data_IF_436474954905
#
_entry.id   IF_436474954905
#
_cell.length_a   1.000
_cell.length_b   1.000
_cell.length_c   1.000
_cell.angle_alpha   90.00
_cell.angle_beta   90.00
_cell.angle_gamma   90.00
#
_symmetry.space_group_name_H-M   'P 1'
#
loop_
_entity.id
_entity.type
_entity.pdbx_description
1 polymer ?
#
# COMPACT_ATOMS: atom_id res chain seq x y z
N UNK A 1 -8.94 -14.01 -16.45
CA UNK A 1 -7.84 -14.72 -16.77
C UNK A 1 -8.12 -15.82 -15.87
N UNK A 2 -7.83 -17.13 -16.12
CA UNK A 2 -8.21 -17.93 -15.18
C UNK A 2 -6.65 -19.08 -15.10
N UNK A 3 -6.21 -19.40 -13.96
CA UNK A 3 -4.61 -20.10 -14.06
C UNK A 3 -4.44 -20.75 -12.89
N UNK A 4 -3.88 -21.77 -13.32
CA UNK A 4 -3.60 -23.12 -12.51
C UNK A 4 -2.14 -22.96 -11.79
N UNK A 5 -1.53 -22.13 -10.47
CA UNK A 5 -0.11 -23.03 -9.84
C UNK A 5 0.30 -23.82 -10.78
N UNK A 6 1.80 -23.75 -10.54
CA UNK A 6 2.60 -24.93 -11.00
C UNK A 6 2.93 -25.87 -9.82
N UNK A 7 3.15 -26.91 -9.74
CA UNK A 7 3.52 -27.63 -8.53
C UNK A 7 4.04 -28.88 -9.05
N UNK A 8 5.76 -28.79 -8.66
CA UNK A 8 6.25 -29.84 -9.08
C UNK A 8 6.54 -30.31 -10.63
N UNK A 9 6.29 -29.19 -11.71
CA UNK A 9 6.64 -29.15 -13.01
C UNK A 9 5.52 -29.12 -13.58
N UNK A 10 4.26 -29.20 -12.90
CA UNK A 10 2.95 -29.60 -13.50
C UNK A 10 1.68 -28.15 -13.40
N UNK A 11 0.73 -28.07 -13.40
CA UNK A 11 -0.18 -27.49 -13.63
C UNK A 11 -0.98 -28.09 -12.60
N UNK A 12 -1.24 -27.74 -11.80
CA UNK A 12 -2.39 -27.81 -10.67
C UNK A 12 -3.68 -27.30 -10.20
N UNK A 13 -4.26 -28.37 -11.20
CA UNK A 13 -5.61 -28.03 -11.75
C UNK A 13 -6.39 -27.81 -10.39
N UNK A 14 -6.20 -28.15 -9.62
CA UNK A 14 -7.12 -28.22 -7.80
C UNK A 14 -6.70 -27.02 -7.04
N UNK A 15 -6.06 -26.07 -7.79
CA UNK A 15 -6.52 -25.08 -6.90
C UNK A 15 -6.22 -23.54 -8.53
N UNK A 16 -7.43 -23.55 -9.15
CA UNK A 16 -7.50 -22.78 -10.16
C UNK A 16 -7.53 -21.45 -8.81
N UNK A 17 -7.30 -20.38 -10.05
CA UNK A 17 -7.32 -18.93 -9.53
C UNK A 17 -8.17 -17.93 -10.66
N UNK A 18 -9.04 -17.27 -10.86
CA UNK A 18 -10.01 -16.43 -11.67
C UNK A 18 -9.06 -14.82 -11.17
N UNK A 19 -8.84 -14.46 -12.44
CA UNK A 19 -8.75 -12.77 -12.04
C UNK A 19 -9.24 -11.86 -13.47
N UNK A 20 -9.95 -10.93 -13.26
CA UNK A 20 -10.60 -10.32 -13.54
C UNK A 20 -10.34 -8.44 -13.52
N UNK A 21 -9.75 -7.93 -14.64
CA UNK A 21 -9.32 -6.77 -14.76
C UNK A 21 -10.54 -5.82 -14.64
N UNK A 22 -10.10 -4.35 -13.99
CA UNK A 22 -11.10 -3.21 -13.90
C UNK A 22 -11.28 -2.79 -15.51
N UNK A 23 -11.93 -1.74 -15.82
CA UNK A 23 -12.05 -0.64 -16.76
C UNK A 23 -11.13 0.34 -16.79
N UNK A 24 -10.61 0.80 -18.40
CA UNK A 24 -9.11 1.13 -18.56
C UNK A 24 -9.21 2.77 -17.45
N UNK A 25 -8.51 3.17 -17.02
CA UNK A 25 -8.36 4.50 -16.35
C UNK A 25 -8.39 5.66 -17.04
N UNK A 26 -8.23 5.77 -18.30
CA UNK A 26 -8.55 6.75 -19.27
C UNK A 26 -10.14 6.89 -19.79
N UNK A 27 -10.96 6.05 -19.48
CA UNK A 27 -12.67 6.16 -19.83
C UNK A 27 -12.81 6.55 -18.30
N UNK A 28 -12.51 6.19 -17.11
CA UNK A 28 -12.95 6.65 -15.34
C UNK A 28 -12.21 8.31 -15.67
N UNK A 29 -11.06 8.83 -16.15
CA UNK A 29 -10.64 10.28 -16.26
C UNK A 29 -11.86 10.25 -17.09
N UNK A 30 -12.29 10.63 -18.34
CA UNK A 30 -13.05 11.13 -19.00
C UNK A 30 -14.22 10.88 -18.27
N UNK A 31 -14.91 9.91 -17.92
CA UNK A 31 -16.57 9.94 -17.12
C UNK A 31 -15.86 11.14 -15.56
N UNK A 32 -14.95 11.25 -15.07
CA UNK A 32 -14.99 12.29 -14.29
C UNK A 32 -14.91 13.46 -14.57
N UNK A 33 -14.09 13.57 -15.10
CA UNK A 33 -14.06 15.23 -16.10
C UNK A 33 -15.02 15.87 -16.46
N UNK A 34 -15.91 15.24 -17.62
CA UNK A 34 -17.48 15.08 -18.23
C UNK A 34 -17.96 15.89 -16.27
N UNK A 35 -18.24 14.91 -16.14
CA UNK A 35 -19.05 15.30 -14.30
C UNK A 35 -18.53 16.72 -13.52
N UNK A 36 -17.18 17.06 -13.43
CA UNK A 36 -17.07 18.03 -13.07
C UNK A 36 -17.12 19.28 -13.65
N UNK A 37 -17.52 19.66 -15.04
CA UNK A 37 -17.61 20.35 -16.08
C UNK A 37 -19.22 20.89 -15.91
N UNK A 38 -20.34 20.81 -15.35
CA UNK A 38 -21.40 21.22 -15.24
C UNK A 38 -21.75 22.27 -14.25
N UNK A 39 -21.51 23.31 -14.14
CA UNK A 39 -21.84 24.31 -13.16
C UNK A 39 -23.31 24.45 -12.09
N UNK A 40 -24.38 23.53 -12.70
CA UNK A 40 -25.56 23.83 -12.22
C UNK A 40 -25.80 22.29 -10.94
N UNK A 41 -25.31 21.35 -10.72
CA UNK A 41 -24.97 20.88 -10.54
C UNK A 41 -25.21 20.46 -8.60
N UNK A 42 -25.21 21.96 -8.16
CA UNK A 42 -24.43 21.97 -6.59
C UNK A 42 -25.53 22.07 -5.53
N UNK A 43 -26.70 21.84 -5.90
CA UNK A 43 -27.63 22.44 -4.82
C UNK A 43 -28.99 21.60 -4.86
N UNK A 44 -29.18 21.28 -3.42
CA UNK A 44 -30.18 19.92 -3.28
C UNK A 44 -29.59 18.57 -3.64
N UNK A 45 -28.96 18.40 -2.13
CA UNK A 45 -28.60 16.95 -1.92
C UNK A 45 -26.87 16.51 -2.61
N UNK A 46 -26.05 17.00 -1.95
CA UNK A 46 -24.87 17.38 -2.04
C UNK A 46 -24.07 16.48 -3.36
N UNK A 47 -22.55 16.28 -3.32
CA UNK A 47 -21.81 15.78 -4.45
C UNK A 47 -22.28 14.20 -4.73
N UNK A 48 -22.95 14.08 -3.46
CA UNK A 48 -22.94 11.92 -3.16
C UNK A 48 -23.91 11.28 -4.28
N UNK A 49 -24.75 12.01 -4.95
CA UNK A 49 -25.48 11.50 -5.73
C UNK A 49 -25.23 11.41 -6.69
N UNK A 50 -24.29 12.77 -7.47
CA UNK A 50 -24.38 12.75 -9.06
C UNK A 50 -22.77 11.61 -9.31
N UNK A 51 -22.05 11.67 -8.36
CA UNK A 51 -20.73 10.56 -8.45
C UNK A 51 -21.39 9.09 -8.18
N UNK A 52 -22.51 8.78 -7.48
CA UNK A 52 -22.66 7.25 -7.14
C UNK A 52 -23.99 6.89 -8.89
N UNK A 53 -24.90 7.49 -9.43
CA UNK A 53 -25.21 7.67 -10.55
C UNK A 53 -24.30 7.47 -11.72
N UNK A 54 -22.86 7.89 -11.54
CA UNK A 54 -21.69 7.45 -12.84
C UNK A 54 -20.91 6.04 -12.66
N UNK A 55 -20.71 5.79 -11.44
CA UNK A 55 -19.89 4.89 -10.97
C UNK A 55 -20.71 3.16 -10.90
N UNK A 56 -22.38 3.91 -11.07
CA UNK A 56 -23.43 2.88 -10.91
C UNK A 56 -23.77 2.45 -12.31
N UNK A 57 -23.66 3.43 -13.42
CA UNK A 57 -23.98 3.59 -14.81
C UNK A 57 -22.94 3.09 -15.49
N UNK A 58 -21.69 3.22 -14.60
CA UNK A 58 -20.35 2.20 -15.48
C UNK A 58 -20.61 0.96 -15.32
N UNK A 59 -21.15 0.19 -14.21
CA UNK A 59 -21.71 -1.15 -14.07
C UNK A 59 -22.39 -1.92 -15.23
N UNK A 60 -22.24 -2.17 -16.12
CA UNK A 60 -22.79 -2.45 -17.14
C UNK A 60 -23.51 -3.69 -16.79
N UNK A 61 -24.83 -4.59 -16.84
CA UNK A 61 -25.43 -5.53 -16.81
C UNK A 61 -24.73 -6.73 -17.85
N UNK A 62 -24.66 -6.54 -18.93
CA UNK A 62 -23.69 -6.74 -20.26
C UNK A 62 -22.17 -7.68 -19.66
N UNK A 63 -21.75 -6.55 -18.62
CA UNK A 63 -20.28 -7.38 -18.07
C UNK A 63 -20.40 -8.65 -17.44
N UNK A 64 -21.59 -8.43 -16.31
CA UNK A 64 -21.55 -9.78 -15.50
C UNK A 64 -22.18 -10.75 -16.40
N UNK A 65 -23.07 -10.70 -17.36
CA UNK A 65 -23.35 -11.88 -18.32
C UNK A 65 -22.09 -12.16 -19.09
N UNK A 66 -20.91 -11.59 -19.27
CA UNK A 66 -19.70 -11.69 -19.68
C UNK A 66 -19.06 -12.31 -18.92
N UNK A 67 -18.79 -12.28 -17.72
CA UNK A 67 -18.40 -12.54 -16.48
C UNK A 67 -18.85 -14.44 -16.19
N UNK A 68 -20.26 -14.53 -16.20
CA UNK A 68 -20.69 -15.96 -16.40
C UNK A 68 -20.34 -16.84 -17.28
N UNK A 69 -20.16 -16.04 -18.69
CA UNK A 69 -19.59 -16.99 -19.81
C UNK A 69 -18.40 -17.14 -19.66
N UNK A 70 -17.71 -16.21 -19.16
CA UNK A 70 -15.99 -16.63 -18.53
C UNK A 70 -16.25 -17.78 -17.68
N UNK A 71 -16.93 -17.59 -16.63
CA UNK A 71 -16.54 -18.78 -15.50
C UNK A 71 -16.97 -20.11 -16.45
N UNK A 72 -18.20 -20.05 -17.28
CA UNK A 72 -18.64 -21.32 -17.55
C UNK A 72 -17.69 -22.17 -18.82
N UNK A 73 -16.85 -21.08 -19.46
CA UNK A 73 -15.81 -21.82 -20.32
C UNK A 73 -14.97 -22.30 -19.24
N UNK A 74 -14.53 -21.09 -18.25
CA UNK A 74 -13.12 -22.04 -17.13
C UNK A 74 -13.82 -23.15 -17.02
N UNK A 75 -14.55 -23.84 -16.40
CA UNK A 75 -15.16 -24.68 -15.61
C UNK A 75 -15.39 -26.24 -16.56
N UNK A 76 -15.91 -25.93 -17.78
CA UNK A 76 -16.16 -26.54 -18.91
C UNK A 76 -14.46 -26.81 -19.74
N UNK A 77 -13.63 -26.39 -19.23
CA UNK A 77 -11.72 -26.51 -19.61
C UNK A 77 -11.79 -27.41 -18.39
N UNK A 78 -11.77 -27.34 -17.54
CA UNK A 78 -11.30 -28.38 -16.32
C UNK A 78 -12.13 -29.43 -16.14
N UNK A 79 -13.20 -29.55 -16.89
CA UNK A 79 -13.86 -30.43 -16.90
C UNK A 79 -13.98 -31.45 -17.99
N UNK A 80 -12.58 -30.70 -19.10
CA UNK A 80 -12.04 -31.49 -20.07
C UNK A 80 -11.01 -32.18 -20.01
N UNK A 81 -10.49 -31.72 -18.90
CA UNK A 81 -9.63 -32.48 -18.19
C UNK A 81 -9.02 -33.41 -16.84
N UNK A 82 -11.21 -33.80 -16.79
CA UNK A 82 -11.25 -34.40 -15.04
C UNK A 82 -11.04 -33.75 -13.83
N UNK A 83 -11.53 -32.07 -14.23
CA UNK A 83 -11.69 -31.72 -12.82
C UNK A 83 -13.22 -30.76 -12.98
N UNK A 84 -13.47 -30.18 -11.85
CA UNK A 84 -14.81 -30.05 -11.40
C UNK A 84 -14.79 -28.15 -10.99
N UNK A 85 -15.95 -27.69 -11.08
CA UNK A 85 -15.97 -26.04 -10.65
C UNK A 85 -15.48 -25.79 -9.16
N UNK A 86 -15.53 -27.13 -8.44
CA UNK A 86 -15.12 -26.94 -7.32
C UNK A 86 -13.71 -26.69 -7.29
N UNK A 87 -12.92 -26.99 -8.21
CA UNK A 87 -11.25 -26.65 -8.28
C UNK A 87 -10.94 -25.21 -8.33
N UNK A 88 -11.90 -24.62 -8.87
CA UNK A 88 -11.52 -22.78 -8.66
C UNK A 88 -11.60 -22.20 -7.02
N UNK A 89 -10.74 -22.18 -7.01
CA UNK A 89 -10.42 -21.79 -5.14
C UNK A 89 -10.57 -20.62 -4.80
N UNK A 90 -10.04 -19.41 -5.59
CA UNK A 90 -9.78 -18.14 -5.40
C UNK A 90 -10.40 -17.69 -6.70
N UNK A 91 -10.71 -16.14 -6.48
CA UNK A 91 -10.64 -14.94 -7.25
C UNK A 91 -10.32 -13.61 -6.87
N UNK A 92 -9.95 -12.72 -7.59
CA UNK A 92 -9.12 -11.45 -7.31
C UNK A 92 -10.05 -10.30 -8.44
N UNK A 93 -9.98 -9.33 -8.36
CA UNK A 93 -9.69 -8.03 -9.01
C UNK A 93 -10.09 -6.86 -8.42
N UNK A 94 -9.99 -5.60 -9.26
CA UNK A 94 -9.70 -4.38 -8.80
C UNK A 94 -10.60 -3.46 -9.73
N UNK A 95 -11.20 -2.73 -8.72
CA UNK A 95 -12.53 -1.89 -9.28
C UNK A 95 -13.56 -2.38 -9.94
N UNK A 96 -14.22 -2.32 -10.91
CA UNK A 96 -15.35 -2.65 -11.95
C UNK A 96 -14.45 -4.63 -12.06
N UNK A 97 -14.00 -5.12 -12.14
CA UNK A 97 -13.33 -6.22 -11.83
C UNK A 97 -13.25 -6.88 -10.56
N UNK A 98 -13.15 -6.08 -9.22
CA UNK A 98 -14.00 -6.63 -8.22
C UNK A 98 -15.22 -6.93 -7.81
N UNK A 99 -15.81 -6.12 -8.51
CA UNK A 99 -17.52 -6.61 -8.42
C UNK A 99 -17.41 -8.08 -8.98
N UNK A 100 -17.73 -8.28 -9.87
CA UNK A 100 -17.64 -9.26 -11.20
C UNK A 100 -17.21 -9.95 -10.37
N UNK A 101 -16.10 -10.13 -9.85
CA UNK A 101 -15.50 -11.49 -9.21
C UNK A 101 -16.10 -11.60 -7.94
N UNK A 102 -16.75 -10.76 -7.28
CA UNK A 102 -17.24 -10.58 -5.98
C UNK A 102 -18.53 -11.53 -5.92
N UNK A 103 -19.24 -11.07 -7.17
CA UNK A 103 -20.84 -11.55 -8.05
C UNK A 103 -20.47 -13.06 -8.46
N UNK A 104 -19.38 -13.32 -9.16
CA UNK A 104 -19.13 -14.93 -9.39
C UNK A 104 -18.79 -15.69 -8.07
N UNK A 105 -18.10 -14.99 -7.36
CA UNK A 105 -17.72 -15.84 -5.74
C UNK A 105 -19.09 -15.99 -4.95
N UNK A 106 -20.00 -14.91 -4.76
CA UNK A 106 -21.16 -15.38 -4.23
C UNK A 106 -21.81 -16.21 -5.05
N UNK A 107 -21.94 -16.05 -6.20
CA UNK A 107 -22.94 -17.14 -7.14
C UNK A 107 -22.36 -18.52 -7.79
N UNK A 108 -20.93 -18.77 -6.70
CA UNK A 108 -20.57 -20.36 -7.29
C UNK A 108 -19.49 -20.81 -6.31
N UNK A 109 -19.32 -20.36 -4.83
CA UNK A 109 -18.96 -20.53 -3.39
C UNK A 109 -17.72 -20.69 -3.28
N UNK A 110 -16.72 -19.99 -3.85
CA UNK A 110 -15.09 -19.77 -4.36
C UNK A 110 -14.92 -18.20 -3.36
N UNK A 111 -13.57 -18.66 -2.26
CA UNK A 111 -12.82 -17.35 -2.19
C UNK A 111 -12.58 -16.04 -2.66
N UNK A 112 -12.54 -15.00 -2.49
CA UNK A 112 -12.19 -13.81 -3.21
C UNK A 112 -11.18 -13.10 -2.36
N UNK A 113 -10.42 -12.23 -3.05
CA UNK A 113 -9.87 -10.84 -2.44
C UNK A 113 -9.34 -9.87 -3.55
N UNK A 114 -10.33 -9.07 -3.66
CA UNK A 114 -10.33 -8.19 -4.10
C UNK A 114 -9.62 -6.46 -3.35
N UNK A 115 -9.88 -5.73 -4.79
CA UNK A 115 -8.80 -4.36 -4.20
C UNK A 115 -9.74 -2.92 -4.56
N UNK A 116 -10.34 -2.10 -4.02
CA UNK A 116 -11.06 -1.05 -4.40
C UNK A 116 -12.65 -1.66 -5.15
N UNK A 117 -12.97 -2.95 -4.88
CA UNK A 117 -14.18 -3.28 -5.77
C UNK A 117 -15.15 -2.31 -6.07
N UNK A 118 -15.87 -2.14 -7.16
CA UNK A 118 -17.35 -1.57 -7.24
C UNK A 118 -18.32 -2.52 -6.53
N UNK A 119 -19.54 -1.82 -6.30
CA UNK A 119 -20.44 -2.83 -5.04
C UNK A 119 -21.68 -3.61 -6.33
N UNK A 120 -21.03 -4.96 -5.87
CA UNK A 120 -21.97 -5.33 -6.79
C UNK A 120 -23.54 -6.35 -6.93
N UNK A 121 -24.52 -5.45 -5.38
CA UNK A 121 -25.88 -5.84 -4.80
C UNK A 121 -26.86 -5.52 -5.87
N UNK A 122 -26.86 -4.85 -6.46
CA UNK A 122 -27.37 -4.84 -7.93
C UNK A 122 -28.24 -5.74 -8.70
N UNK A 123 -27.05 -6.85 -9.10
CA UNK A 123 -26.83 -7.91 -9.53
C UNK A 123 -26.62 -9.19 -8.48
N UNK A 124 -26.87 -9.43 -7.58
CA UNK A 124 -27.05 -10.22 -6.65
C UNK A 124 -28.80 -10.80 -5.92
N UNK A 125 -29.16 -11.91 -5.92
CA UNK A 125 -30.36 -12.42 -5.43
C UNK A 125 -30.32 -12.59 -3.80
N UNK A 126 -31.67 -12.51 -2.78
CA UNK A 126 -31.38 -12.69 -1.71
C UNK A 126 -30.56 -13.86 -1.09
N UNK A 127 -30.05 -15.16 -1.94
CA UNK A 127 -29.32 -16.26 -1.58
C UNK A 127 -28.16 -15.63 -1.53
N UNK A 128 -27.32 -15.20 -2.45
CA UNK A 128 -26.22 -15.06 -3.20
C UNK A 128 -26.18 -13.83 -1.64
N UNK A 129 -26.53 -13.16 -1.07
CA UNK A 129 -26.45 -11.89 -0.51
C UNK A 129 -26.29 -12.81 0.96
N UNK A 130 -27.01 -13.64 1.04
CA UNK A 130 -27.35 -14.26 2.32
C UNK A 130 -26.46 -15.25 2.52
N UNK A 131 -25.80 -15.97 1.33
CA UNK A 131 -24.33 -17.04 1.11
C UNK A 131 -22.98 -16.13 1.77
N UNK A 132 -23.17 -14.42 1.20
CA UNK A 132 -21.93 -13.53 1.77
C UNK A 132 -21.90 -13.57 3.07
N UNK A 133 -23.13 -13.39 4.00
CA UNK A 133 -23.52 -12.79 4.68
C UNK A 133 -23.15 -14.07 5.94
N UNK A 134 -23.43 -15.08 5.50
CA UNK A 134 -22.96 -16.41 6.35
C UNK A 134 -21.33 -16.96 6.32
N UNK A 135 -20.78 -16.23 4.91
CA UNK A 135 -19.05 -17.07 4.79
C UNK A 135 -18.09 -15.89 4.78
N UNK A 136 -18.46 -14.55 5.86
CA UNK A 136 -17.56 -13.35 5.24
C UNK A 136 -16.41 -13.62 5.10
N UNK A 137 -15.66 -14.47 5.67
CA UNK A 137 -13.89 -15.11 5.84
C UNK A 137 -13.54 -15.08 4.15
N UNK A 138 -14.59 -15.80 3.31
CA UNK A 138 -14.56 -15.79 1.95
C UNK A 138 -14.69 -14.85 0.99
N UNK A 139 -15.03 -13.85 1.58
CA UNK A 139 -15.30 -12.35 0.66
C UNK A 139 -14.09 -11.39 1.11
N UNK A 140 -13.47 -11.19 0.87
CA UNK A 140 -12.24 -9.83 1.54
C UNK A 140 -12.11 -9.35 0.38
N UNK A 141 -12.39 -7.88 0.58
CA UNK A 141 -12.03 -6.38 -0.23
C UNK A 141 -11.20 -5.41 0.86
N UNK A 142 -10.31 -5.36 -0.08
CA UNK A 142 -9.02 -4.01 0.47
C UNK A 142 -9.32 -2.67 0.34
N UNK A 143 -9.30 -1.76 0.76
CA UNK A 143 -9.85 -0.21 0.02
C UNK A 143 -9.09 0.75 0.76
N UNK A 144 -8.54 2.02 0.23
CA UNK A 144 -8.08 2.62 1.21
C UNK A 144 -9.10 4.23 1.39
N UNK A 145 -8.89 4.48 2.94
CA UNK A 145 -10.13 5.32 3.45
C UNK A 145 -10.21 6.49 2.40
N UNK A 146 -9.40 6.80 1.73
CA UNK A 146 -9.47 8.38 0.62
C UNK A 146 -10.04 7.66 -0.69
N UNK A 147 -10.07 6.33 -0.68
CA UNK A 147 -10.76 6.23 -1.96
C UNK A 147 -12.33 6.75 -2.12
N UNK A 148 -12.59 7.30 -2.85
CA UNK A 148 -13.76 8.46 -2.75
C UNK A 148 -14.57 7.05 -3.58
N UNK A 149 -14.39 6.35 -4.31
CA UNK A 149 -15.17 5.22 -5.54
C UNK A 149 -15.28 4.31 -4.22
N UNK A 150 -14.21 3.81 -3.78
CA UNK A 150 -14.47 2.40 -3.10
C UNK A 150 -15.91 2.84 -1.37
N UNK A 151 -15.28 4.08 -0.58
CA UNK A 151 -15.69 4.54 0.85
C UNK A 151 -17.18 4.84 0.39
N UNK A 152 -17.48 5.16 -1.11
CA UNK A 152 -19.06 5.38 -0.90
C UNK A 152 -20.23 4.47 -1.09
N UNK A 153 -20.01 3.18 -1.16
CA UNK A 153 -20.34 2.34 -1.98
C UNK A 153 -20.73 0.96 -1.13
N UNK A 154 -20.52 1.38 0.20
CA UNK A 154 -21.00 0.02 0.83
C UNK A 154 -20.65 -0.93 1.66
N UNK A 155 -19.69 -1.47 0.77
CA UNK A 155 -18.88 -3.00 0.14
C UNK A 155 -18.33 -3.44 1.43
N UNK A 156 -18.06 -2.26 2.89
CA UNK A 156 -18.19 -2.76 4.37
C UNK A 156 -19.19 -3.40 4.80
N UNK A 157 -20.34 -4.23 4.48
CA UNK A 157 -21.26 -4.61 4.80
C UNK A 157 -22.10 -5.65 4.02
N UNK A 158 -20.94 -5.94 3.06
CA UNK A 158 -20.59 -7.15 2.30
C UNK A 158 -19.43 -8.28 2.58
N UNK A 159 -19.15 -9.25 2.84
CA UNK A 159 -18.29 -10.06 3.53
C UNK A 159 -17.17 -8.78 4.54
N UNK A 160 -15.95 -8.93 4.35
CA UNK A 160 -15.27 -8.63 5.16
C UNK A 160 -14.33 -7.73 4.13
N UNK A 161 -14.56 -5.87 4.77
CA UNK A 161 -13.54 -5.02 4.38
C UNK A 161 -12.54 -4.33 4.88
N UNK A 162 -11.03 -4.10 4.26
CA UNK A 162 -10.24 -4.13 5.21
C UNK A 162 -9.59 -2.84 4.71
N UNK A 163 -9.92 -1.50 5.33
CA UNK A 163 -9.41 -0.35 5.07
C UNK A 163 -7.62 -0.63 5.28
N UNK A 164 -6.85 0.33 4.23
CA UNK A 164 -5.47 0.34 4.07
C UNK A 164 -5.07 1.09 4.00
N UNK A 165 -4.01 1.58 4.66
CA UNK A 165 -2.83 2.87 4.15
C UNK A 165 -2.84 3.03 2.47
N UNK A 166 -2.98 3.86 2.20
CA UNK A 166 -2.78 4.76 0.86
C UNK A 166 -1.51 4.95 1.15
N UNK A 167 -0.36 4.31 -0.40
CA UNK A 167 0.95 4.50 -1.09
C UNK A 167 0.29 5.79 -2.33
N UNK A 168 1.39 6.53 -2.47
CA UNK A 168 1.71 7.32 -3.39
C UNK A 168 1.24 6.76 -4.76
N UNK A 169 -0.28 6.76 -5.34
CA UNK A 169 0.32 6.11 -7.29
C UNK A 169 1.45 6.92 -8.01
N UNK A 170 1.70 6.59 -9.24
CA UNK A 170 2.74 7.54 -9.97
C UNK A 170 1.69 8.20 -10.92
N UNK A 171 0.40 8.08 -10.33
CA UNK A 171 -0.65 9.03 -11.16
C UNK A 171 -0.96 9.98 -10.63
N UNK A 172 -0.53 10.26 -9.20
CA UNK A 172 -1.41 11.47 -8.18
C UNK A 172 -0.72 12.60 -8.57
N UNK A 173 -1.10 13.38 -9.32
CA UNK A 173 -1.22 14.92 -9.49
C UNK A 173 -2.10 15.33 -10.49
N UNK A 174 -2.44 16.57 -9.85
CA UNK A 174 -3.66 17.14 -10.79
C UNK A 174 -5.52 16.85 -9.85
N UNK A 175 -6.41 16.82 -10.67
CA UNK A 175 -7.55 16.36 -10.67
C UNK A 175 -7.26 14.73 -10.04
N UNK A 176 -6.59 13.83 -10.70
CA UNK A 176 -6.51 12.50 -10.05
C UNK A 176 -5.45 12.11 -9.36
N UNK A 177 -4.98 13.10 -7.96
CA UNK A 177 -5.03 12.78 -6.94
C UNK A 177 -6.32 12.63 -5.79
N UNK A 178 -7.00 13.27 -6.73
CA UNK A 178 -8.32 12.82 -5.40
C UNK A 178 -8.82 11.73 -5.82
N UNK A 179 -8.73 10.43 -6.62
CA UNK A 179 -8.97 9.23 -6.88
C UNK A 179 -7.61 7.99 -6.97
N UNK A 180 -6.41 8.93 -5.93
CA UNK A 180 -5.27 8.13 -5.55
C UNK A 180 -5.09 6.82 -4.69
N UNK A 181 -6.21 6.88 -4.21
CA UNK A 181 -6.44 5.86 -3.40
C UNK A 181 -7.38 5.10 -4.03
N UNK A 182 -7.74 4.89 -5.34
CA UNK A 182 -8.62 4.31 -5.71
C UNK A 182 -7.68 3.08 -7.35
N UNK A 183 -6.11 3.50 -7.13
CA UNK A 183 -5.17 2.96 -7.74
C UNK A 183 -4.76 1.38 -7.50
N UNK A 184 -4.43 0.21 -8.23
CA UNK A 184 -4.31 -0.98 -8.01
C UNK A 184 -2.48 -0.55 -7.38
N UNK A 185 -2.08 0.24 -8.06
CA UNK A 185 -0.33 0.49 -7.56
C UNK A 185 -0.29 1.55 -6.00
N UNK A 186 -1.52 1.56 -6.23
CA UNK A 186 -1.53 2.28 -4.25
C UNK A 186 -1.49 1.11 -3.12
N UNK A 187 -1.52 0.21 -3.93
CA UNK A 187 -1.44 -1.17 -2.44
C UNK A 187 -0.45 -1.96 -2.78
N UNK A 188 0.76 -2.24 -1.11
CA UNK A 188 1.84 -3.08 -1.53
C UNK A 188 1.16 -4.24 -1.06
N UNK A 189 2.12 -5.23 -1.11
CA UNK A 189 1.90 -6.34 -1.17
C UNK A 189 3.31 -7.15 -0.88
N UNK A 190 3.47 -7.92 -0.06
CA UNK A 190 4.80 -8.37 0.89
C UNK A 190 5.43 -9.73 -0.26
N UNK A 191 6.41 -9.71 -0.50
CA UNK A 191 7.24 -10.28 -1.80
C UNK A 191 7.03 -11.57 -1.77
N UNK A 192 7.03 -12.46 -0.46
CA UNK A 192 7.02 -13.29 0.08
C UNK A 192 5.71 -14.58 -0.35
N UNK A 193 4.63 -13.81 -0.02
CA UNK A 193 3.36 -14.32 0.66
C UNK A 193 2.35 -14.27 -0.15
N UNK A 194 2.48 -12.61 -0.82
CA UNK A 194 1.94 -11.97 -1.97
C UNK A 194 0.76 -11.53 -0.99
N UNK A 195 0.90 -11.63 0.14
CA UNK A 195 -0.30 -11.17 0.85
C UNK A 195 0.08 -9.39 1.08
N UNK A 196 -1.64 -8.47 0.69
CA UNK A 196 -1.52 -7.33 1.02
C UNK A 196 -0.82 -7.01 2.71
N UNK A 197 0.08 -5.51 2.42
CA UNK A 197 0.78 -5.51 3.46
C UNK A 197 0.13 -4.15 4.27
N UNK A 198 -0.26 -4.76 5.39
CA UNK A 198 -1.24 -3.69 6.02
C UNK A 198 -0.67 -3.01 7.18
N UNK A 199 0.65 -3.25 7.21
CA UNK A 199 1.64 -3.03 8.06
C UNK A 199 2.88 -1.94 7.41
N UNK A 200 2.04 -0.33 7.24
CA UNK A 200 2.18 1.26 7.24
C UNK A 200 3.86 1.07 7.34
N UNK A 201 4.12 0.30 8.31
CA UNK A 201 5.99 0.18 8.53
C UNK A 201 6.93 -0.53 8.46
N UNK A 202 6.15 -1.30 8.01
CA UNK A 202 7.13 -2.78 7.29
C UNK A 202 8.27 -1.88 6.04
N UNK A 203 7.43 -1.40 5.06
CA UNK A 203 8.73 -0.89 4.44
C UNK A 203 9.33 -0.43 5.01
N UNK A 204 9.67 0.97 6.00
CA UNK A 204 10.31 1.56 6.50
C UNK A 204 11.57 0.76 7.01
N UNK A 205 10.53 -0.46 7.63
CA UNK A 205 11.69 -1.67 8.71
C UNK A 205 12.51 -2.46 7.95
N UNK A 206 12.14 -2.72 6.35
CA UNK A 206 13.12 -3.34 5.26
C UNK A 206 14.32 -1.75 5.07
N UNK A 207 14.07 -1.30 4.38
CA UNK A 207 14.87 0.08 4.01
C UNK A 207 15.69 -0.02 4.69
N UNK A 208 15.20 0.73 6.81
CA UNK A 208 15.97 0.93 7.26
C UNK A 208 17.08 -0.21 7.80
N UNK A 209 16.44 -1.36 7.73
CA UNK A 209 17.47 -2.89 7.91
C UNK A 209 18.63 -2.84 6.29
N UNK A 210 18.20 -2.53 4.91
CA UNK A 210 19.23 -2.56 4.70
C UNK A 210 20.44 -1.30 4.63
N UNK A 211 19.68 -0.16 5.33
CA UNK A 211 20.87 0.95 5.35
C UNK A 211 21.67 0.43 6.56
N UNK A 212 21.20 -0.41 7.14
CA UNK A 212 21.85 -0.77 8.68
C UNK A 212 23.09 -2.17 8.23
N UNK A 213 22.52 -2.82 7.39
CA UNK A 213 23.50 -4.03 7.02
C UNK A 213 24.08 -3.49 6.12
N UNK A 214 23.88 -2.41 4.97
CA UNK A 214 25.11 -1.46 4.20
C UNK A 214 26.17 -1.15 5.28
N UNK A 215 26.00 -0.22 6.24
CA UNK A 215 26.79 0.40 7.22
C UNK A 215 27.53 -0.82 7.64
N UNK A 216 27.47 -1.98 8.68
CA UNK A 216 27.80 -2.99 9.12
C UNK A 216 29.12 -3.84 7.81
N UNK A 217 28.75 -3.57 6.44
CA UNK A 217 29.59 -3.92 5.32
C UNK A 217 30.33 -3.05 5.57
N UNK A 218 30.46 -1.63 5.20
CA UNK A 218 31.18 -0.72 5.12
C UNK A 218 32.56 -0.72 6.15
N UNK A 219 31.56 -0.94 7.64
CA UNK A 219 32.20 -1.22 8.51
C UNK A 219 33.17 -2.53 9.00
N UNK A 220 33.16 -3.21 8.34
CA UNK A 220 33.60 -4.93 8.49
C UNK A 220 34.47 -5.12 7.07
N UNK A 221 34.75 -4.46 5.96
CA UNK A 221 35.00 -4.85 4.43
C UNK A 221 36.61 -4.08 4.82
N UNK A 222 36.93 -3.32 6.10
CA UNK A 222 38.03 -3.83 6.08
C UNK A 222 39.18 -2.12 5.18
N UNK A 223 38.40 -1.59 3.88
CA UNK A 223 38.94 -0.66 3.05
C UNK A 223 39.62 0.51 3.01
N UNK A 224 39.73 0.65 4.08
CA UNK A 224 40.28 1.95 4.80
C UNK A 224 41.71 1.26 5.71
N UNK A 225 42.05 0.03 5.78
CA UNK A 225 43.55 -0.59 6.97
C UNK A 225 44.43 -0.73 6.27
N UNK A 226 44.48 -0.79 4.90
CA UNK A 226 45.67 -1.41 4.07
C UNK A 226 46.47 -0.28 3.82
N UNK A 227 47.71 -0.11 3.92
CA UNK A 227 47.99 1.47 4.27
C UNK A 227 48.72 1.56 2.78
N UNK A 228 49.29 0.59 2.10
CA UNK A 228 50.28 0.93 0.82
C UNK A 228 49.03 0.78 -0.50
N UNK A 229 48.07 0.77 -0.21
CA UNK A 229 47.15 1.22 -1.03
C UNK A 229 46.34 2.98 -0.99
N UNK A 230 46.67 3.69 -0.29
CA UNK A 230 45.69 4.83 0.87
C UNK A 230 46.79 5.90 0.06
N UNK A 231 47.63 5.78 -0.10
CA UNK A 231 48.61 6.79 -0.70
C UNK A 231 48.63 7.59 -2.26
N UNK A 232 48.39 6.98 -3.10
CA UNK A 232 47.97 7.31 -4.35
C UNK A 232 46.35 7.92 -4.46
N UNK A 233 45.70 7.42 -3.79
CA UNK A 233 43.99 8.15 -3.63
C UNK A 233 43.37 8.52 -2.40
N UNK A 234 44.42 9.30 -1.34
CA UNK A 234 43.62 9.20 -0.44
C UNK A 234 42.80 10.88 0.11
N UNK A 235 42.50 11.79 -1.11
CA UNK A 235 41.39 12.41 -1.39
C UNK A 235 40.39 11.78 -2.01
N UNK A 236 40.58 10.73 -3.33
CA UNK A 236 39.53 10.40 -3.50
C UNK A 236 38.65 9.54 -2.54
N UNK A 237 39.60 8.55 -1.71
CA UNK A 237 38.87 8.09 -0.61
C UNK A 237 38.17 8.77 0.58
N UNK A 238 38.28 9.96 0.79
CA UNK A 238 38.02 11.12 1.26
C UNK A 238 36.99 11.81 1.12
N UNK A 239 36.72 12.04 -0.41
CA UNK A 239 35.43 12.38 -1.36
C UNK A 239 34.14 11.49 -1.07
N UNK A 240 34.94 10.01 -1.26
CA UNK A 240 34.15 8.83 -1.38
C UNK A 240 33.24 8.53 -0.06
N UNK A 241 34.20 8.83 0.51
CA UNK A 241 33.64 8.26 2.40
C UNK A 241 32.56 9.36 2.40
N UNK A 242 32.89 10.96 2.50
CA UNK A 242 31.49 11.56 2.54
C UNK A 242 30.72 11.60 1.67
N UNK A 243 30.84 11.31 0.25
CA UNK A 243 29.54 11.20 -0.57
C UNK A 243 28.39 10.07 -0.49
N UNK A 244 29.15 8.78 0.07
CA UNK A 244 28.26 7.99 0.83
C UNK A 244 27.31 8.14 2.05
N UNK A 245 28.57 8.83 3.54
CA UNK A 245 28.02 9.47 4.16
C UNK A 245 26.43 10.24 4.02
N UNK A 246 26.88 11.48 3.04
CA UNK A 246 25.78 12.49 2.61
C UNK A 246 24.47 11.48 2.23
N UNK A 247 24.64 10.39 1.10
CA UNK A 247 23.40 9.72 0.32
C UNK A 247 22.83 9.07 1.63
N UNK A 248 23.42 8.35 2.46
CA UNK A 248 22.98 7.43 3.72
C UNK A 248 22.20 8.85 4.19
N UNK A 249 22.57 9.32 4.99
CA UNK A 249 21.79 10.45 5.43
C UNK A 249 20.64 11.13 4.76
N UNK A 250 20.84 11.71 3.40
CA UNK A 250 19.31 12.02 2.86
C UNK A 250 18.38 11.25 2.63
N UNK A 251 18.88 9.56 2.15
CA UNK A 251 17.78 8.50 2.20
C UNK A 251 17.20 8.76 3.77
N UNK A 252 18.19 8.34 4.75
CA UNK A 252 17.55 8.08 6.60
C UNK A 252 16.55 9.94 6.46
N UNK A 253 17.03 10.74 6.07
CA UNK A 253 16.34 11.88 5.86
C UNK A 253 14.72 11.77 5.37
N UNK A 254 14.68 11.47 4.34
CA UNK A 254 13.26 11.03 3.86
C UNK A 254 12.82 9.74 4.38
N UNK A 255 12.82 8.74 5.05
CA UNK A 255 12.78 7.76 5.91
C UNK A 255 12.04 8.53 7.11
N UNK A 256 12.61 9.53 7.54
CA UNK A 256 11.94 10.24 8.84
C UNK A 256 10.94 11.16 8.36
N UNK A 257 10.75 12.02 7.37
CA UNK A 257 10.10 12.82 6.74
C UNK A 257 9.03 12.12 6.59
N UNK A 258 8.81 10.65 5.66
CA UNK A 258 7.97 10.18 5.33
C UNK A 258 7.01 9.42 6.62
N UNK A 259 7.81 9.14 7.79
CA UNK A 259 7.62 8.43 9.04
C UNK A 259 6.43 9.54 10.06
N UNK A 260 7.59 11.27 9.51
CA UNK A 260 6.83 11.94 10.12
C UNK A 260 5.11 12.59 9.25
N UNK A 261 4.94 12.01 8.24
CA UNK A 261 4.13 12.07 7.42
C UNK A 261 2.91 11.30 8.03
N UNK A 262 2.82 9.85 8.20
CA UNK A 262 2.13 9.16 8.60
C UNK A 262 1.46 9.56 9.94
N UNK A 263 2.16 9.66 10.56
CA UNK A 263 1.47 10.74 11.91
C UNK A 263 0.80 11.92 11.75
N UNK A 264 1.42 12.72 10.59
CA UNK A 264 0.15 14.01 10.81
C UNK A 264 -0.92 13.23 9.82
N UNK A 265 -0.76 12.78 9.01
CA UNK A 265 -2.03 11.69 8.68
C UNK A 265 -2.69 11.39 9.13
N UNK A 266 -2.39 10.26 10.39
CA UNK A 266 -3.28 10.05 11.06
C UNK A 266 -3.94 10.86 12.20
N UNK A 267 -3.57 12.18 12.35
CA UNK A 267 -3.60 12.84 13.12
C UNK A 267 -4.76 14.05 12.85
N UNK A 268 -5.23 14.00 11.77
CA UNK A 268 -5.69 14.61 10.35
C UNK A 268 -6.77 14.07 10.01
N UNK A 269 -6.63 12.33 10.13
CA UNK A 269 -7.67 11.71 9.96
C UNK A 269 -8.53 11.48 11.08
N UNK A 270 -8.07 11.92 12.56
CA UNK A 270 -8.69 11.61 13.49
C UNK A 270 -9.60 12.91 13.48
N UNK A 271 -9.46 14.23 13.40
CA UNK A 271 -9.73 15.20 13.13
C UNK A 271 -11.91 14.92 12.25
N UNK A 272 -11.14 14.33 11.24
CA UNK A 272 -12.34 14.27 10.13
C UNK A 272 -13.30 12.66 10.93
N UNK A 273 -12.60 11.96 11.45
CA UNK A 273 -13.56 11.23 12.33
C UNK A 273 -14.36 12.33 13.06
N UNK A 274 -14.19 13.04 13.75
CA UNK A 274 -14.73 13.85 15.66
C UNK A 274 -15.64 14.81 14.50
N UNK A 275 -15.38 15.48 12.89
CA UNK A 275 -16.23 16.20 12.43
C UNK A 275 -17.31 15.31 11.96
N UNK A 276 -16.96 14.07 11.79
CA UNK A 276 -18.10 13.41 10.55
C UNK A 276 -19.13 13.37 11.66
N UNK A 277 -18.80 12.42 12.69
CA UNK A 277 -19.51 11.76 14.17
C UNK A 277 -20.05 13.49 14.50
N UNK A 278 -19.59 14.11 14.23
CA UNK A 278 -20.22 15.43 15.09
C UNK A 278 -21.71 16.03 14.13
N UNK A 279 -21.77 15.61 12.76
CA UNK A 279 -22.41 15.75 11.77
C UNK A 279 -23.86 14.93 11.93
N UNK A 280 -23.16 13.46 11.77
CA UNK A 280 -24.21 12.71 12.19
C UNK A 280 -25.19 12.28 13.49
N UNK A 281 -24.78 13.29 14.52
CA UNK A 281 -24.92 13.02 15.80
C UNK A 281 -24.88 14.28 16.62
N UNK A 282 -25.77 15.40 16.10
CA UNK A 282 -25.81 16.37 15.86
C UNK A 282 -26.70 16.87 17.31
N UNK A 283 -27.39 15.70 18.11
CA UNK A 283 -28.11 15.82 19.24
C UNK A 283 -26.75 15.31 20.24
N UNK A 284 -25.54 14.52 20.43
CA UNK A 284 -24.81 14.39 21.23
C UNK A 284 -24.11 16.10 21.30
N UNK A 285 -23.20 16.24 22.94
CA UNK A 285 -22.80 17.21 23.03
C UNK A 285 -21.15 16.32 22.30
N UNK A 286 -20.28 17.52 22.51
CA UNK A 286 -18.83 17.25 21.90
C UNK A 286 -18.35 16.35 23.34
N UNK A 287 -18.41 16.08 24.42
CA UNK A 287 -17.78 14.93 25.24
C UNK A 287 -18.32 13.83 25.12
N UNK A 288 -20.25 14.04 25.22
CA UNK A 288 -20.91 12.86 24.49
C UNK A 288 -20.45 11.82 23.38
N UNK A 289 -20.27 12.52 22.61
CA UNK A 289 -19.73 12.35 21.04
C UNK A 289 -18.26 11.29 21.43
N UNK A 290 -17.27 11.79 22.15
CA UNK A 290 -16.15 11.38 22.56
C UNK A 290 -15.95 10.26 23.08
N UNK A 291 -17.00 10.00 23.81
CA UNK A 291 -17.60 9.01 25.17
C UNK A 291 -18.14 7.71 24.17
N UNK A 292 -18.88 8.34 23.40
CA UNK A 292 -19.49 7.08 22.45
C UNK A 292 -18.22 6.19 21.74
N UNK A 293 -17.34 7.11 20.91
CA UNK A 293 -16.12 7.17 19.94
C UNK A 293 -15.37 6.45 20.70
N UNK A 294 -15.28 6.48 22.64
CA UNK A 294 -14.12 5.74 22.69
C UNK A 294 -14.97 4.35 23.24
N UNK A 295 -15.99 4.02 23.57
CA UNK A 295 -16.95 3.04 23.75
C UNK A 295 -16.72 2.34 22.70
N UNK A 296 -16.75 2.51 21.23
CA UNK A 296 -16.79 2.06 20.37
C UNK A 296 -15.47 1.66 19.50
N UNK A 297 -14.44 2.08 20.62
CA UNK A 297 -12.91 1.76 20.14
C UNK A 297 -12.03 2.79 19.51
N UNK A 298 -12.91 3.45 18.67
CA UNK A 298 -12.82 4.79 18.03
C UNK A 298 -12.34 6.10 18.98
N UNK A 299 -11.14 6.09 19.51
CA UNK A 299 -9.83 7.14 20.47
C UNK A 299 -8.90 7.33 19.76
N UNK A 300 -7.98 8.33 20.56
CA UNK A 300 -7.25 8.97 20.42
C UNK A 300 -5.66 8.23 20.17
N UNK A 301 -5.51 7.25 21.27
CA UNK A 301 -4.78 6.21 21.34
C UNK A 301 -4.60 5.17 20.60
N UNK A 302 -6.25 4.85 19.93
CA UNK A 302 -6.05 3.83 18.70
C UNK A 302 -6.13 3.92 18.05
N UNK A 303 -6.30 5.28 17.34
CA UNK A 303 -6.14 6.19 15.84
C UNK A 303 -4.68 6.65 15.34
N UNK A 304 -4.73 7.53 16.78
CA UNK A 304 -2.77 8.10 16.42
C UNK A 304 -1.79 7.33 17.40
N UNK A 305 -2.24 7.26 18.44
CA UNK A 305 -1.07 6.82 20.19
C UNK A 305 -0.35 6.08 19.09
N UNK A 306 -1.24 4.55 18.72
CA UNK A 306 -0.36 3.78 18.58
C UNK A 306 0.92 3.75 17.28
N UNK A 307 0.24 4.49 16.37
CA UNK A 307 1.09 5.05 15.22
C UNK A 307 2.33 5.99 15.36
N UNK A 308 1.67 7.00 16.08
CA UNK A 308 2.76 7.94 16.50
C UNK A 308 4.26 7.22 17.78
N UNK A 309 3.43 6.18 18.13
CA UNK A 309 5.09 5.32 19.24
C UNK A 309 5.57 4.22 18.24
N UNK A 310 4.75 3.96 17.38
CA UNK A 310 5.46 2.68 16.35
C UNK A 310 6.50 3.96 15.25
N UNK A 311 6.12 5.11 15.20
CA UNK A 311 7.11 6.09 13.97
C UNK A 311 7.72 6.49 15.06
N UNK A 312 7.64 6.98 16.40
CA UNK A 312 8.61 7.43 16.91
C UNK A 312 9.58 6.72 17.02
N UNK A 313 9.78 5.40 17.55
CA UNK A 313 11.04 4.02 17.46
C UNK A 313 11.40 3.90 16.18
N UNK A 314 11.30 4.03 14.71
CA UNK A 314 11.72 3.78 13.80
C UNK A 314 12.33 5.71 13.52
N UNK A 315 11.89 6.58 13.97
CA UNK A 315 12.71 7.88 13.67
C UNK A 315 13.94 7.99 14.73
N UNK A 316 13.45 7.40 16.04
CA UNK A 316 14.92 7.19 16.69
C UNK A 316 15.99 5.97 15.78
N UNK A 317 15.84 5.05 15.69
CA UNK A 317 16.43 4.23 14.71
C UNK A 317 17.25 4.66 13.24
N UNK A 318 16.65 5.27 13.28
CA UNK A 318 17.21 6.40 11.35
C UNK A 318 17.81 7.19 11.99
N UNK A 319 17.55 8.08 13.02
CA UNK A 319 18.19 9.28 13.51
C UNK A 319 19.56 8.55 14.15
N UNK A 320 19.52 6.92 14.74
CA UNK A 320 20.57 6.53 15.19
C UNK A 320 21.84 6.18 14.29
N UNK A 321 21.64 5.70 13.12
CA UNK A 321 22.21 5.80 11.72
C UNK A 321 22.70 6.52 11.56
N UNK A 322 22.19 7.77 11.33
CA UNK A 322 22.40 8.91 11.12
C UNK A 322 23.57 9.27 11.38
N UNK A 323 23.83 9.19 12.64
CA UNK A 323 24.51 9.25 13.54
C UNK A 323 26.23 8.27 13.06
N UNK A 324 26.03 7.24 13.45
CA UNK A 324 26.54 5.95 13.40
C UNK A 324 27.24 6.28 11.88
N UNK A 325 26.70 7.28 10.34
CA UNK A 325 27.18 7.16 9.53
C UNK A 325 28.15 8.89 9.80
N UNK A 326 27.69 9.67 10.16
CA UNK A 326 29.11 10.69 11.01
C UNK A 326 29.82 9.91 11.35
N UNK A 327 29.97 9.25 12.76
CA UNK A 327 31.09 8.54 13.34
C UNK A 327 32.01 7.74 12.34
N UNK A 328 31.57 6.95 11.39
CA UNK A 328 32.30 6.11 10.60
C UNK A 328 32.85 7.39 9.76
N UNK A 329 32.33 8.29 8.73
CA UNK A 329 32.87 8.77 8.27
C UNK A 329 33.96 9.75 8.90
N UNK A 330 34.15 10.56 9.86
CA UNK A 330 35.36 11.39 10.91
C UNK A 330 36.26 9.93 11.19
N UNK A 331 35.84 8.84 11.57
CA UNK A 331 37.29 7.70 11.92
C UNK A 331 37.80 7.42 10.66
N UNK A 332 37.07 7.08 9.73
CA UNK A 332 37.62 7.03 8.38
C UNK A 332 39.00 8.03 7.68
N UNK A 333 38.09 8.95 7.93
CA UNK A 333 39.02 10.81 7.73
C UNK A 333 40.16 10.48 8.56
N UNK A 334 39.91 10.43 9.83
CA UNK A 334 41.13 10.27 10.76
C UNK A 334 42.03 9.49 10.62
N UNK A 335 41.97 8.16 10.10
CA UNK A 335 42.79 7.23 9.71
C UNK A 335 43.32 7.27 8.49
N UNK A 336 43.18 8.27 7.67
CA UNK A 336 43.53 8.58 6.43
C UNK A 336 44.59 9.84 6.47
N UNK A 337 44.27 11.08 7.42
CA UNK A 337 45.03 11.68 8.06
C UNK A 337 46.47 11.03 8.61
N UNK A 338 45.97 9.87 9.67
CA UNK A 338 47.00 9.55 10.09
C UNK A 338 48.06 8.87 9.21
N UNK A 339 47.47 8.10 8.23
CA UNK A 339 49.08 7.79 7.08
C UNK A 339 49.27 8.69 6.39
N UNK A 340 48.88 9.76 5.82
CA UNK A 340 49.48 10.64 5.33
C UNK A 340 50.76 11.57 5.85
N UNK A 341 49.84 11.44 7.25
CA UNK A 341 51.04 12.79 8.47
C UNK A 341 52.39 11.29 8.42
N UNK A 342 52.14 9.95 8.29
CA UNK A 342 53.24 9.29 8.66
C UNK A 342 54.12 8.78 7.87
N UNK A 343 53.49 8.97 6.32
CA UNK A 343 54.51 9.04 5.21
C UNK A 343 55.41 10.42 4.41
N UNK A 344 54.62 11.39 4.85
CA UNK A 344 55.41 12.65 5.11
C UNK A 344 56.37 12.52 6.05
N UNK A 345 56.37 12.31 7.04
CA UNK A 345 57.90 12.18 8.19
C UNK A 345 58.46 11.06 7.64
N UNK A 346 57.62 9.89 6.85
CA UNK A 346 58.93 8.89 5.82
C UNK A 346 59.72 9.28 5.08
N UNK A 347 58.94 10.11 4.81
CA UNK A 347 59.69 10.45 2.84
C UNK A 347 60.85 11.70 3.18
N UNK A 348 60.59 12.35 4.39
CA UNK A 348 61.68 13.22 4.94
C UNK A 348 63.09 12.54 5.43
N UNK A 349 62.60 11.38 6.08
CA UNK A 349 63.56 10.37 6.47
C UNK A 349 64.78 10.06 5.49
N UNK A 350 64.51 9.97 4.47
CA UNK A 350 64.18 9.73 3.44
C UNK A 350 65.21 10.23 1.79
N UNK A 351 64.78 11.65 2.70
CA UNK A 351 65.31 12.69 1.32
C UNK A 351 64.67 13.21 0.21
N UNK A 352 63.80 12.78 -0.06
CA UNK A 352 62.84 12.64 -1.41
C UNK A 352 62.05 13.97 -1.29
#
# INVERSE_FOLDING_TARGET
MAVAPYKHGKPDYHNVQIAIAGTNFDDIKDVITDATQIPESRTIIGPSAYVYGIVSNALDHSQFTSADRFYNETVNKLESKGFSASDIKHGTGHSLGGALIFYLAAKHHFSMTTFSSADPRSNLNDADLAYIKNHPEMFKDYYHKSDIIANWQMIAQLGKAFSVNEFSSKYGKGIMGMINGHFIDSYHFEKKTGQVDTDVFNTFDIELSSIQEEYKRLKSSGALTNADEIMLDASVATELTIAIRDVAKEILDEIIKKLHKVVREQEKYWQEVKEKSMMVSSQLSPDELIHCLNEGGANYQSMVGKYKEDANQRITKAKDLKNKFEEWASKVQQGIEKVVQRDSELAKDFNI
#
